data_IF_838644259646
#
_entry.id   IF_838644259646
#
_cell.length_a   1.000
_cell.length_b   1.000
_cell.length_c   1.000
_cell.angle_alpha   90.00
_cell.angle_beta   90.00
_cell.angle_gamma   90.00
#
_symmetry.space_group_name_H-M   'P 1'
#
loop_
_entity.id
_entity.type
_entity.pdbx_description
1 polymer ?
#
# COMPACT_ATOMS: atom_id res chain seq x y z
N UNK A 1 3.13 -67.13 6.59
CA UNK A 1 2.19 -65.82 6.37
C UNK A 1 2.14 -64.56 7.60
N UNK A 2 3.15 -64.14 7.55
CA UNK A 2 4.43 -62.46 6.43
C UNK A 2 2.88 -62.15 6.87
N UNK A 3 3.51 -60.33 7.01
CA UNK A 3 4.78 -59.90 7.40
C UNK A 3 4.35 -58.42 8.06
N UNK A 4 4.80 -58.02 9.40
CA UNK A 4 4.86 -56.84 9.75
C UNK A 4 6.22 -56.69 9.61
N UNK A 5 7.20 -55.83 8.83
CA UNK A 5 8.37 -55.06 8.59
C UNK A 5 8.62 -54.43 9.45
N UNK A 6 9.47 -54.64 10.27
CA UNK A 6 10.19 -53.48 11.30
C UNK A 6 11.28 -52.70 10.62
N UNK A 7 11.71 -51.66 10.87
CA UNK A 7 13.38 -51.33 10.71
C UNK A 7 13.31 -50.18 11.33
N UNK A 8 13.68 -50.67 12.74
CA UNK A 8 15.30 -49.83 13.52
C UNK A 8 14.68 -48.31 13.68
N UNK A 9 14.51 -47.71 15.00
CA UNK A 9 15.21 -46.36 15.37
C UNK A 9 16.29 -47.37 16.33
N UNK A 10 17.12 -46.54 15.60
CA UNK A 10 18.71 -45.94 16.20
C UNK A 10 18.99 -45.40 17.19
N UNK A 11 19.10 -45.76 18.57
CA UNK A 11 20.04 -45.00 19.11
C UNK A 11 19.85 -43.86 19.94
N UNK A 12 19.19 -42.86 21.10
CA UNK A 12 19.62 -42.24 21.91
C UNK A 12 19.41 -42.55 23.14
N UNK A 13 20.65 -42.64 23.51
CA UNK A 13 21.35 -43.59 25.18
C UNK A 13 20.77 -41.76 25.98
N UNK A 14 19.72 -41.26 26.76
CA UNK A 14 19.89 -40.09 27.74
C UNK A 14 21.30 -40.34 28.25
N UNK A 15 22.27 -39.12 28.51
CA UNK A 15 23.20 -38.80 29.11
C UNK A 15 23.23 -37.44 29.28
N UNK A 16 23.34 -36.75 30.57
CA UNK A 16 23.51 -35.75 31.12
C UNK A 16 23.77 -34.46 29.97
N UNK A 17 22.78 -33.53 30.62
CA UNK A 17 23.21 -31.94 30.37
C UNK A 17 23.52 -31.20 29.38
N UNK A 18 22.95 -30.25 28.65
CA UNK A 18 23.21 -29.24 27.87
C UNK A 18 22.60 -29.59 26.08
N UNK A 19 21.74 -28.73 25.28
CA UNK A 19 20.89 -28.54 23.94
C UNK A 19 20.92 -27.68 23.93
N UNK A 20 22.52 -26.65 23.55
CA UNK A 20 22.09 -25.61 22.55
C UNK A 20 21.44 -25.89 21.00
N UNK A 21 20.64 -24.96 20.45
CA UNK A 21 20.85 -25.40 19.12
C UNK A 21 19.62 -26.19 18.59
N UNK A 22 18.01 -25.83 18.79
CA UNK A 22 16.85 -26.25 17.99
C UNK A 22 16.60 -25.26 17.24
N UNK A 23 17.03 -25.12 16.49
CA UNK A 23 16.34 -24.37 15.16
C UNK A 23 14.96 -24.84 14.94
N UNK A 24 14.09 -24.47 15.55
CA UNK A 24 13.12 -24.48 15.04
C UNK A 24 12.69 -23.99 13.89
N UNK A 25 12.91 -24.86 13.00
CA UNK A 25 12.48 -25.11 11.26
C UNK A 25 11.32 -24.81 11.09
N UNK A 26 10.79 -23.39 11.51
CA UNK A 26 9.54 -22.65 11.21
C UNK A 26 9.20 -22.57 9.62
N UNK A 27 7.70 -23.51 9.59
CA UNK A 27 7.45 -23.25 7.99
C UNK A 27 7.20 -21.63 8.01
N UNK A 28 8.40 -21.55 6.94
CA UNK A 28 8.31 -20.38 5.95
C UNK A 28 6.72 -19.48 5.48
N UNK A 29 6.33 -19.23 6.55
CA UNK A 29 5.37 -18.06 6.47
C UNK A 29 6.43 -16.81 6.13
N UNK A 30 6.77 -16.44 5.30
CA UNK A 30 7.30 -14.92 4.25
C UNK A 30 6.76 -14.00 4.96
N UNK A 31 7.76 -13.66 6.25
CA UNK A 31 7.11 -12.38 6.62
C UNK A 31 6.99 -11.12 5.84
N UNK A 32 6.30 -11.14 4.26
CA UNK A 32 6.40 -10.26 3.11
C UNK A 32 6.23 -9.02 4.10
N UNK A 33 7.65 -8.28 3.85
CA UNK A 33 7.48 -6.65 4.33
C UNK A 33 6.50 -6.25 3.42
N UNK A 34 5.76 -5.51 4.03
CA UNK A 34 4.64 -4.95 3.59
C UNK A 34 3.71 -3.90 4.34
N UNK A 35 2.70 -3.26 4.10
CA UNK A 35 2.09 -2.36 4.93
C UNK A 35 0.49 -2.58 4.86
N UNK A 36 -0.52 -2.59 5.87
CA UNK A 36 -1.57 -2.15 5.59
C UNK A 36 -2.16 -1.15 6.15
N UNK A 37 -2.96 -0.76 5.52
CA UNK A 37 -3.55 0.96 4.57
C UNK A 37 -4.92 0.37 5.39
N UNK A 38 -6.24 2.08 5.55
CA UNK A 38 -7.41 1.74 5.60
C UNK A 38 -7.80 2.73 4.21
N UNK A 39 -8.85 1.96 3.25
CA UNK A 39 -9.49 2.48 2.74
C UNK A 39 -10.73 2.43 2.44
N UNK A 40 -11.23 3.70 2.15
CA UNK A 40 -12.75 3.71 1.61
C UNK A 40 -12.57 4.47 0.47
N UNK A 41 -13.74 4.54 -0.51
CA UNK A 41 -14.04 4.84 -1.74
C UNK A 41 -14.20 6.75 -1.53
N UNK A 42 -14.29 7.83 -2.54
CA UNK A 42 -15.15 8.66 -3.19
C UNK A 42 -16.33 8.65 -2.52
N UNK A 43 -17.42 7.94 -2.92
CA UNK A 43 -18.37 7.52 -2.26
C UNK A 43 -18.79 8.07 -0.66
N UNK A 44 -17.59 7.83 0.32
CA UNK A 44 -17.82 8.12 1.73
C UNK A 44 -17.55 7.09 2.20
N UNK A 45 -17.67 6.78 3.66
CA UNK A 45 -17.11 5.62 4.49
C UNK A 45 -18.45 4.70 4.81
N UNK A 46 -18.06 3.30 4.85
CA UNK A 46 -18.98 2.27 4.85
C UNK A 46 -19.92 2.15 4.06
N UNK A 47 -19.40 2.30 2.44
CA UNK A 47 -19.81 2.13 1.36
C UNK A 47 -19.51 0.61 0.92
N UNK A 48 -18.82 -0.38 1.39
CA UNK A 48 -18.17 -1.20 0.92
C UNK A 48 -18.55 -2.66 0.94
N UNK A 49 -19.43 -3.32 0.54
CA UNK A 49 -19.35 -4.72 0.57
C UNK A 49 -18.26 -5.57 0.39
N UNK A 50 -18.29 -6.62 0.92
CA UNK A 50 -17.02 -7.76 1.07
C UNK A 50 -16.62 -8.16 -0.38
N UNK A 51 -16.84 -8.20 -1.47
CA UNK A 51 -16.61 -8.29 -2.52
C UNK A 51 -16.03 -6.97 -3.19
N UNK A 52 -16.94 -5.91 -3.11
CA UNK A 52 -16.13 -4.03 -3.17
C UNK A 52 -14.83 -4.06 -2.51
N UNK A 53 -14.90 -4.11 -1.30
CA UNK A 53 -13.90 -4.20 -0.57
C UNK A 53 -12.33 -4.62 -1.42
N UNK A 54 -12.68 -6.45 -1.58
CA UNK A 54 -11.61 -6.85 -2.58
C UNK A 54 -11.19 -6.30 -4.07
N UNK A 55 -11.67 -5.64 -4.53
CA UNK A 55 -11.62 -5.46 -6.14
C UNK A 55 -11.12 -3.63 -5.52
N UNK A 56 -11.44 -2.86 -4.28
CA UNK A 56 -11.30 -2.16 -4.32
C UNK A 56 -9.56 -1.91 -3.63
N UNK A 57 -9.38 -3.11 -2.98
CA UNK A 57 -7.67 -3.23 -2.78
C UNK A 57 -7.37 -3.63 -3.47
N UNK A 58 -7.48 -4.41 -4.69
CA UNK A 58 -6.32 -4.81 -5.50
C UNK A 58 -6.41 -3.40 -7.05
N UNK A 59 -7.35 -2.60 -7.05
CA UNK A 59 -7.34 -1.52 -8.05
C UNK A 59 -6.24 -0.45 -7.59
N UNK A 60 -6.41 -0.72 -5.94
CA UNK A 60 -5.02 0.34 -5.26
C UNK A 60 -3.96 -0.40 -5.10
N UNK A 61 -3.35 -1.65 -5.70
CA UNK A 61 -2.22 -2.00 -5.68
C UNK A 61 -2.03 -3.20 -4.05
N UNK A 62 -2.92 -2.99 -3.89
CA UNK A 62 -3.14 -4.60 -2.79
C UNK A 62 -4.32 -5.67 -2.96
N UNK A 63 -4.01 -5.86 -1.94
CA UNK A 63 -5.14 -7.52 -0.99
C UNK A 63 -5.98 -7.15 0.29
N UNK A 64 -6.76 -7.44 0.34
CA UNK A 64 -7.34 -7.46 1.48
C UNK A 64 -6.31 -8.00 2.72
N UNK A 65 -6.27 -7.37 3.90
CA UNK A 65 -5.09 -7.44 4.69
C UNK A 65 -5.69 -8.56 5.30
N UNK A 66 -4.90 -9.84 5.95
CA UNK A 66 -4.99 -10.73 6.91
C UNK A 66 -5.93 -10.25 8.46
N UNK A 67 -6.14 -10.94 9.57
CA UNK A 67 -6.22 -10.15 10.73
C UNK A 67 -4.73 -10.24 11.37
N UNK A 68 -4.24 -10.92 11.22
CA UNK A 68 -2.76 -11.26 11.87
C UNK A 68 -1.77 -9.98 11.29
N UNK A 69 -2.32 -9.76 10.34
CA UNK A 69 -1.33 -8.50 9.27
C UNK A 69 -2.15 -7.06 9.99
N UNK A 70 -3.18 -6.66 10.36
CA UNK A 70 -4.38 -5.62 11.10
C UNK A 70 -3.25 -5.57 12.21
N UNK A 71 -3.47 -6.35 12.97
CA UNK A 71 -2.48 -6.86 14.78
C UNK A 71 -1.10 -6.18 14.60
N UNK A 72 -0.78 -7.11 13.34
CA UNK A 72 0.61 -6.32 13.14
C UNK A 72 0.66 -4.94 13.27
N UNK A 73 -0.27 -4.26 12.44
CA UNK A 73 0.10 -2.64 11.86
C UNK A 73 -0.64 -2.37 13.39
N UNK A 74 -1.01 -2.26 14.02
CA UNK A 74 -1.97 -2.19 15.70
C UNK A 74 -0.80 -2.00 16.32
N UNK A 75 0.44 -2.82 16.09
CA UNK A 75 1.27 -2.93 17.47
C UNK A 75 2.32 -2.05 16.60
N UNK A 76 2.55 -1.83 15.75
CA UNK A 76 3.32 -0.68 14.80
C UNK A 76 2.80 0.82 15.09
N UNK A 77 1.72 1.06 15.49
CA UNK A 77 0.96 2.17 16.07
C UNK A 77 0.08 2.92 15.13
N UNK A 78 -0.67 1.53 13.55
CA UNK A 78 -2.16 1.55 13.37
C UNK A 78 -3.23 1.99 14.26
N UNK A 79 -3.74 2.98 13.91
CA UNK A 79 -4.89 3.77 15.44
C UNK A 79 -6.19 4.03 14.14
N UNK A 80 -7.29 3.60 13.80
CA UNK A 80 -8.38 3.53 13.05
C UNK A 80 -9.14 3.20 13.38
N UNK A 81 -10.69 4.68 13.26
CA UNK A 81 -11.70 3.96 14.57
C UNK A 81 -13.09 4.20 13.46
N UNK A 82 -12.41 3.31 12.29
CA UNK A 82 -13.70 3.06 10.90
C UNK A 82 -13.48 1.36 11.04
N UNK A 83 -14.55 0.38 11.30
CA UNK A 83 -14.57 -0.91 11.02
C UNK A 83 -14.40 -1.25 9.36
N UNK A 84 -13.49 -1.80 8.83
CA UNK A 84 -13.26 -2.16 7.74
C UNK A 84 -13.13 -4.21 7.37
N UNK A 85 -13.13 -4.47 6.46
CA UNK A 85 -12.98 -5.84 5.95
C UNK A 85 -11.93 -6.39 5.86
N UNK A 86 -11.57 -7.57 5.95
CA UNK A 86 -10.32 -8.11 6.14
C UNK A 86 -10.59 -9.98 5.18
N UNK A 87 -9.61 -9.90 4.84
CA UNK A 87 -9.46 -10.86 4.05
C UNK A 87 -10.39 -12.57 4.39
N UNK A 88 -10.47 -13.01 5.46
CA UNK A 88 -11.08 -13.70 6.02
C UNK A 88 -12.95 -13.26 5.95
N UNK A 89 -13.01 -12.54 5.57
CA UNK A 89 -14.34 -11.90 6.16
C UNK A 89 -14.71 -11.46 7.16
N UNK A 90 -14.01 -11.45 8.21
CA UNK A 90 -14.74 -10.66 9.33
C UNK A 90 -14.16 -9.02 9.03
N UNK A 91 -14.85 -8.13 10.28
CA UNK A 91 -15.32 -6.92 10.20
C UNK A 91 -14.22 -6.54 11.25
N UNK A 92 -12.78 -5.93 11.52
CA UNK A 92 -12.38 -5.13 12.71
C UNK A 92 -12.21 -3.82 12.24
N UNK A 93 -11.43 -3.53 13.76
CA UNK A 93 -10.50 -2.00 13.89
C UNK A 93 -9.80 -2.08 14.91
N UNK A 94 -8.31 -1.01 14.53
CA UNK A 94 -7.35 -1.07 15.33
C UNK A 94 -7.33 0.12 16.08
N UNK A 95 -7.71 0.46 17.84
CA UNK A 95 -7.61 1.29 18.20
C UNK A 95 -6.21 1.47 19.00
N UNK A 96 -5.69 2.46 19.31
CA UNK A 96 -4.41 2.41 19.80
C UNK A 96 -4.69 3.30 20.87
N UNK A 97 -5.79 4.00 21.09
CA UNK A 97 -6.02 4.79 22.10
C UNK A 97 -7.47 5.02 22.39
N UNK A 98 -7.88 4.64 23.44
CA UNK A 98 -9.43 4.41 23.81
C UNK A 98 -9.70 6.38 23.32
N UNK A 99 -11.20 5.91 22.75
CA UNK A 99 -11.68 7.44 22.88
C UNK A 99 -13.54 6.83 22.55
N UNK A 100 -14.09 7.91 23.05
CA UNK A 100 -15.85 7.79 23.01
C UNK A 100 -16.40 7.40 21.98
N UNK A 101 -16.20 8.29 20.78
CA UNK A 101 -16.26 7.10 19.73
C UNK A 101 -16.03 6.40 18.93
N UNK A 102 -15.23 5.89 19.62
CA UNK A 102 -14.47 4.69 18.62
C UNK A 102 -14.18 3.38 20.24
N UNK A 103 -15.69 3.57 21.16
CA UNK A 103 -15.53 2.56 22.13
C UNK A 103 -15.45 2.61 23.57
N UNK A 104 -14.60 4.05 24.03
CA UNK A 104 -14.07 4.02 24.60
C UNK A 104 -14.37 5.39 25.67
N UNK A 105 -15.22 5.33 26.42
CA UNK A 105 -15.92 6.05 27.71
C UNK A 105 -17.43 5.59 28.15
N UNK A 106 -17.34 4.33 28.32
CA UNK A 106 -19.20 4.44 29.08
C UNK A 106 -20.27 3.18 28.29
N UNK A 107 -19.48 2.10 27.74
CA UNK A 107 -20.58 0.97 27.85
C UNK A 107 -20.31 -0.64 28.23
N UNK A 108 -20.96 -0.78 29.20
CA UNK A 108 -20.79 -1.59 30.11
C UNK A 108 -20.45 -2.98 29.44
N UNK A 109 -19.96 -3.07 27.84
CA UNK A 109 -20.10 -4.37 27.62
C UNK A 109 -19.22 -4.73 26.69
N UNK A 110 -17.83 -4.34 27.01
CA UNK A 110 -16.42 -4.03 26.35
C UNK A 110 -14.99 -4.40 27.25
N UNK A 111 -15.47 -4.36 28.55
CA UNK A 111 -14.34 -4.99 29.79
C UNK A 111 -14.74 -6.43 29.16
N UNK A 112 -13.45 -6.70 28.77
CA UNK A 112 -13.07 -8.38 28.95
C UNK A 112 -12.54 -8.67 30.41
N UNK A 113 -12.88 -9.49 30.91
CA UNK A 113 -12.84 -9.49 32.47
C UNK A 113 -11.64 -9.43 32.97
N UNK A 114 -11.02 -7.97 33.38
CA UNK A 114 -10.20 -8.15 33.77
C UNK A 114 -9.19 -6.24 32.94
N UNK A 115 -9.99 -5.09 34.21
CA UNK A 115 -8.80 -4.04 34.20
C UNK A 115 -8.41 -3.43 33.27
N UNK A 116 -9.26 -2.20 32.50
CA UNK A 116 -8.67 -1.06 32.25
C UNK A 116 -9.08 -0.30 30.80
N UNK A 117 -9.38 0.60 30.41
CA UNK A 117 -9.51 0.94 28.74
C UNK A 117 -8.21 0.89 28.20
N UNK A 118 -8.31 -0.37 27.72
CA UNK A 118 -6.95 -0.70 26.63
C UNK A 118 -7.13 -0.59 25.34
N UNK A 119 -6.55 0.58 24.74
CA UNK A 119 -6.38 -0.01 23.26
C UNK A 119 -6.03 -1.41 22.74
N UNK A 120 -7.14 -1.76 21.28
CA UNK A 120 -6.51 -3.44 20.92
C UNK A 120 -7.52 -2.95 19.79
N UNK A 121 -7.42 -4.39 19.08
CA UNK A 121 -8.33 -4.70 17.35
C UNK A 121 -9.47 -5.21 18.42
N UNK A 122 -10.72 -4.83 17.41
CA UNK A 122 -11.74 -5.26 17.99
C UNK A 122 -12.23 -5.92 16.65
N UNK A 123 -13.41 -6.94 17.24
CA UNK A 123 -13.53 -7.71 16.04
C UNK A 123 -15.12 -7.79 15.95
N UNK A 124 -15.58 -7.55 14.56
CA UNK A 124 -17.16 -7.62 14.75
C UNK A 124 -17.77 -9.08 14.48
N UNK A 125 -16.54 -9.98 14.04
CA UNK A 125 -16.94 -11.33 13.83
C UNK A 125 -16.93 -11.59 12.69
N UNK A 126 -17.43 -12.57 11.61
CA UNK A 126 -17.39 -12.97 10.29
C UNK A 126 -19.07 -12.16 9.59
N UNK A 127 -18.81 -10.97 8.84
CA UNK A 127 -19.71 -10.67 8.35
C UNK A 127 -19.96 -10.62 6.59
N UNK A 128 -19.84 -12.00 6.07
CA UNK A 128 -19.68 -11.80 4.92
C UNK A 128 -21.24 -12.00 4.20
N UNK A 129 -22.20 -11.59 4.62
CA UNK A 129 -23.80 -11.20 4.36
C UNK A 129 -23.78 -9.96 3.47
N UNK A 130 -24.09 -10.04 2.05
CA UNK A 130 -24.23 -9.18 0.74
C UNK A 130 -24.77 -8.00 1.26
N UNK A 131 -25.45 -7.70 2.35
CA UNK A 131 -25.97 -6.01 2.74
C UNK A 131 -25.01 -5.19 3.62
N UNK A 132 -23.86 -5.96 4.21
CA UNK A 132 -22.96 -4.81 5.67
C UNK A 132 -22.41 -4.48 4.75
N UNK A 133 -22.25 -2.83 4.69
CA UNK A 133 -21.46 -2.31 4.59
C UNK A 133 -20.35 -1.52 5.18
N UNK A 134 -18.46 -1.81 4.85
CA UNK A 134 -17.93 -0.86 5.71
C UNK A 134 -16.89 -0.75 4.95
N UNK A 135 -15.52 0.27 5.66
CA UNK A 135 -14.37 0.09 5.11
C UNK A 135 -13.73 -0.84 4.46
N UNK A 136 -12.37 -0.84 3.89
CA UNK A 136 -11.30 -2.10 3.95
C UNK A 136 -9.91 -1.75 4.43
N UNK A 137 -9.27 -2.88 5.04
CA UNK A 137 -8.21 -2.87 5.11
C UNK A 137 -7.04 -3.66 4.42
N UNK A 138 -6.78 -2.56 3.52
CA UNK A 138 -5.59 -3.48 2.45
C UNK A 138 -4.19 -3.35 2.57
N UNK A 139 -3.44 -4.44 2.34
CA UNK A 139 -1.97 -4.72 3.01
C UNK A 139 -1.68 -4.63 1.12
N UNK A 140 -0.80 -4.26 1.04
CA UNK A 140 0.47 -4.26 0.01
C UNK A 140 1.88 -4.32 0.62
N UNK A 141 2.53 -5.30 -0.31
CA UNK A 141 3.84 -5.19 0.04
C UNK A 141 4.59 -5.23 -0.57
N UNK A 142 6.24 -5.13 -0.38
CA UNK A 142 7.05 -4.36 -1.37
C UNK A 142 6.95 -4.32 -3.02
N UNK A 143 6.75 -2.90 -3.32
CA UNK A 143 6.61 -2.51 -4.45
C UNK A 143 6.88 -3.19 -5.58
N UNK A 144 6.63 -4.51 -6.20
CA UNK A 144 7.02 -6.00 -6.76
C UNK A 144 6.43 -5.82 -8.37
N UNK A 145 7.76 -5.37 -9.22
CA UNK A 145 7.37 -5.70 -10.90
C UNK A 145 7.90 -7.21 -10.62
N UNK A 146 7.60 -7.84 -9.36
CA UNK A 146 7.94 -9.21 -9.16
C UNK A 146 7.36 -10.55 -9.60
N UNK A 147 6.70 -9.61 -11.17
CA UNK A 147 7.48 -11.55 -12.09
C UNK A 147 8.56 -10.63 -12.94
N UNK A 148 9.79 -10.49 -11.98
CA UNK A 148 10.88 -10.57 -12.46
C UNK A 148 10.76 -12.18 -13.27
N UNK A 149 11.04 -12.24 -15.05
CA UNK A 149 10.97 -13.81 -15.47
C UNK A 149 12.91 -13.81 -14.87
N UNK A 150 13.15 -15.07 -14.40
CA UNK A 150 14.38 -15.37 -13.94
C UNK A 150 15.35 -14.94 -14.70
N UNK A 151 15.72 -14.13 -16.02
CA UNK A 151 16.50 -13.50 -16.83
C UNK A 151 16.77 -12.62 -16.54
N UNK A 152 16.11 -11.88 -16.00
CA UNK A 152 16.52 -10.40 -15.81
C UNK A 152 17.00 -9.88 -14.43
N UNK A 153 17.32 -11.34 -13.22
CA UNK A 153 18.01 -11.05 -12.29
C UNK A 153 20.05 -11.34 -12.42
N UNK A 154 20.62 -11.23 -13.47
CA UNK A 154 21.97 -11.54 -14.10
C UNK A 154 22.65 -10.47 -14.30
N UNK A 155 22.35 -9.08 -14.37
CA UNK A 155 22.65 -7.84 -14.18
C UNK A 155 22.87 -6.65 -13.57
N UNK A 156 22.08 -6.86 -12.00
CA UNK A 156 22.29 -6.09 -11.01
C UNK A 156 21.93 -6.69 -9.85
N UNK A 157 22.64 -7.18 -8.80
CA UNK A 157 22.47 -8.00 -7.42
C UNK A 157 21.17 -7.39 -6.63
N UNK A 158 20.42 -6.46 -7.31
CA UNK A 158 18.81 -5.77 -7.08
C UNK A 158 17.91 -5.27 -8.13
N UNK A 159 16.93 -6.00 -8.52
CA UNK A 159 15.86 -5.86 -9.62
C UNK A 159 15.63 -4.34 -9.16
N UNK A 160 15.31 -3.78 -10.14
CA UNK A 160 14.71 -2.10 -9.60
C UNK A 160 13.48 -2.30 -9.57
N UNK A 161 13.68 -2.37 -8.22
CA UNK A 161 12.08 -1.66 -7.65
C UNK A 161 11.16 -0.54 -8.38
N UNK A 162 9.69 -1.06 -8.35
CA UNK A 162 8.42 0.70 -8.71
C UNK A 162 9.45 1.69 -7.41
N UNK A 163 9.28 3.12 -8.02
CA UNK A 163 9.43 3.74 -7.46
C UNK A 163 8.24 5.10 -7.24
N UNK A 164 8.07 5.96 -6.64
CA UNK A 164 7.22 6.89 -6.39
C UNK A 164 7.71 8.05 -6.31
N UNK A 165 7.51 8.84 -6.79
CA UNK A 165 8.39 10.36 -6.44
C UNK A 165 7.24 11.10 -6.66
N UNK A 166 7.56 12.88 -5.94
CA UNK A 166 6.46 13.85 -5.89
C UNK A 166 7.16 14.46 -6.98
N UNK A 167 5.63 14.64 -8.14
CA UNK A 167 6.38 15.81 -8.81
C UNK A 167 5.62 17.47 -8.38
N UNK A 168 6.18 17.70 -8.53
CA UNK A 168 5.93 19.45 -8.12
C UNK A 168 6.82 20.51 -9.44
N UNK A 169 5.04 20.13 -10.40
CA UNK A 169 4.73 21.25 -11.70
C UNK A 169 4.81 22.86 -11.05
N UNK A 170 5.22 23.31 -11.60
CA UNK A 170 5.70 24.83 -11.72
C UNK A 170 4.38 25.70 -11.04
N UNK A 171 3.01 25.35 -11.13
CA UNK A 171 1.89 24.90 -10.58
C UNK A 171 1.20 23.99 -9.89
N UNK A 172 0.80 23.78 -8.62
CA UNK A 172 -0.74 22.81 -8.31
C UNK A 172 -1.02 22.47 -9.97
N UNK A 173 -1.75 21.27 -10.15
CA UNK A 173 -2.27 20.72 -11.13
C UNK A 173 -3.95 20.44 -10.66
N UNK A 174 -4.77 20.65 -11.11
CA UNK A 174 -6.20 20.11 -10.96
C UNK A 174 -5.95 18.20 -11.43
N UNK A 175 -6.89 17.31 -11.08
CA UNK A 175 -6.92 16.22 -11.26
C UNK A 175 -6.98 15.82 -12.35
N UNK A 176 -7.19 16.26 -13.51
CA UNK A 176 -7.37 15.96 -15.08
C UNK A 176 -6.12 16.25 -15.68
N UNK A 177 -5.41 17.22 -14.89
CA UNK A 177 -4.00 16.94 -15.13
C UNK A 177 -2.70 16.18 -14.31
N UNK A 178 -3.40 15.53 -13.64
CA UNK A 178 -2.04 14.56 -12.86
C UNK A 178 -1.93 13.63 -14.01
N UNK A 179 -2.66 12.74 -14.44
CA UNK A 179 -2.72 11.96 -15.26
C UNK A 179 -1.81 11.95 -16.50
N UNK A 180 -2.07 13.50 -16.79
CA UNK A 180 -0.96 14.13 -18.24
C UNK A 180 0.67 14.06 -17.97
N UNK A 181 0.50 15.02 -16.20
CA UNK A 181 1.75 15.39 -15.87
C UNK A 181 2.18 13.96 -15.22
N UNK A 182 2.03 12.94 -15.19
CA UNK A 182 3.27 11.27 -14.77
C UNK A 182 3.46 10.97 -16.27
N UNK A 183 2.02 10.99 -17.03
CA UNK A 183 2.57 10.41 -18.53
C UNK A 183 3.69 11.07 -19.21
N UNK A 184 4.04 12.55 -19.20
CA UNK A 184 5.18 13.22 -19.75
C UNK A 184 6.56 12.78 -18.74
N UNK A 185 6.33 12.24 -17.95
CA UNK A 185 7.65 11.55 -17.63
C UNK A 185 7.76 9.99 -17.34
N UNK A 186 7.00 9.09 -18.15
CA UNK A 186 7.15 7.91 -18.08
C UNK A 186 6.49 7.58 -17.10
N UNK A 187 5.37 8.04 -16.20
CA UNK A 187 5.27 7.17 -15.14
C UNK A 187 3.51 7.53 -15.35
N UNK A 188 2.93 6.51 -14.25
CA UNK A 188 1.19 6.70 -14.08
C UNK A 188 1.24 7.69 -12.44
N UNK A 189 0.09 8.09 -12.65
CA UNK A 189 -0.22 8.68 -10.77
C UNK A 189 -0.03 7.17 -10.19
N UNK A 190 0.14 7.60 -8.75
CA UNK A 190 0.55 6.87 -7.94
C UNK A 190 -1.08 6.28 -7.42
N UNK A 191 -0.89 4.93 -7.19
CA UNK A 191 -2.12 4.36 -6.52
C UNK A 191 -1.88 4.86 -4.91
N UNK A 192 -3.11 4.44 -4.01
CA UNK A 192 -2.60 4.48 -2.84
C UNK A 192 -2.16 3.29 -2.36
N UNK A 193 -1.90 2.12 -2.52
CA UNK A 193 -1.02 1.32 -1.87
C UNK A 193 0.62 1.14 -2.08
N UNK A 194 1.02 2.04 -3.56
CA UNK A 194 2.25 2.48 -3.70
C UNK A 194 2.49 3.42 -3.24
N UNK A 195 1.69 4.50 -2.94
CA UNK A 195 2.43 5.67 -1.48
C UNK A 195 2.04 5.07 -0.53
N UNK A 196 1.52 4.12 -0.15
CA UNK A 196 2.30 3.59 1.60
C UNK A 196 3.05 2.62 1.52
N UNK A 197 3.56 2.27 0.70
CA UNK A 197 4.40 0.99 0.30
C UNK A 197 5.76 1.98 0.21
N UNK A 198 5.99 3.43 -0.59
CA UNK A 198 6.34 4.42 -0.62
C UNK A 198 7.25 4.40 0.59
N UNK A 199 6.24 4.84 1.41
CA UNK A 199 5.89 5.78 2.76
C UNK A 199 6.78 4.73 3.92
N UNK A 200 6.22 3.35 3.70
CA UNK A 200 7.05 2.35 5.32
C UNK A 200 8.30 1.83 4.54
N UNK A 201 8.70 1.58 3.31
CA UNK A 201 9.44 0.87 2.49
C UNK A 201 10.59 1.71 2.27
N UNK A 202 10.51 2.88 1.43
CA UNK A 202 11.37 3.67 0.55
C UNK A 202 11.43 5.09 1.41
N UNK A 203 10.56 5.07 2.82
CA UNK A 203 10.87 6.04 3.52
C UNK A 203 10.57 7.32 2.98
N UNK A 204 9.83 7.35 1.77
CA UNK A 204 9.32 9.18 1.83
C UNK A 204 8.61 9.84 2.48
N UNK A 205 9.34 10.69 2.34
CA UNK A 205 8.66 11.89 3.47
C UNK A 205 8.65 13.42 2.64
N UNK A 206 7.14 13.08 2.85
CA UNK A 206 7.03 14.92 2.15
C UNK A 206 5.83 15.51 2.61
N UNK A 207 6.07 16.49 3.29
CA UNK A 207 4.85 16.96 3.73
C UNK A 207 4.04 18.28 2.69
N UNK A 208 3.80 17.68 1.56
CA UNK A 208 2.62 17.85 0.23
C UNK A 208 1.77 16.98 0.20
N UNK A 209 0.42 17.38 -0.15
CA UNK A 209 -0.66 16.93 -0.52
C UNK A 209 -0.50 16.91 -2.53
N UNK A 210 -0.90 16.28 -2.32
CA UNK A 210 -0.66 15.56 -4.19
C UNK A 210 -1.79 14.24 -4.57
N UNK A 211 -2.45 14.52 -5.80
CA UNK A 211 -3.22 13.41 -6.28
C UNK A 211 -2.79 12.07 -6.64
N UNK A 212 -3.72 11.00 -6.27
CA UNK A 212 -3.26 10.13 -5.93
C UNK A 212 -4.76 9.53 -7.71
N UNK A 213 -4.03 8.16 -7.76
CA UNK A 213 -5.44 7.68 -8.94
C UNK A 213 -6.50 7.41 -8.66
N UNK A 214 -6.76 7.11 -7.20
CA UNK A 214 -8.35 7.10 -7.05
C UNK A 214 -9.08 8.13 -6.55
N UNK A 215 -8.76 9.54 -6.69
CA UNK A 215 -8.83 10.73 -6.80
C UNK A 215 -8.66 11.72 -5.33
N UNK A 216 -7.92 11.14 -4.13
CA UNK A 216 -7.92 11.37 -3.30
C UNK A 216 -6.71 12.14 -3.10
N UNK A 217 -6.41 13.14 -2.20
CA UNK A 217 -4.90 14.21 -1.74
C UNK A 217 -4.49 13.57 -0.69
N UNK A 218 -3.64 13.16 -1.18
CA UNK A 218 -2.81 12.49 0.46
C UNK A 218 -1.16 12.90 0.22
N UNK A 219 -0.85 12.58 1.59
CA UNK A 219 0.86 13.09 1.59
C UNK A 219 1.83 11.96 2.79
N UNK A 220 2.87 11.53 2.64
CA UNK A 220 3.72 10.85 3.63
C UNK A 220 4.27 11.27 4.31
N UNK A 221 4.07 11.07 5.75
CA UNK A 221 5.05 11.68 6.73
C UNK A 221 6.20 10.65 7.47
N UNK A 222 7.00 10.23 7.40
CA UNK A 222 8.30 9.19 8.24
C UNK A 222 8.70 10.14 9.35
N UNK A 223 9.03 11.35 9.03
CA UNK A 223 9.61 12.14 9.95
C UNK A 223 8.71 13.37 10.80
N UNK A 224 8.06 13.00 11.92
CA UNK A 224 6.68 13.79 11.90
C UNK A 224 7.03 15.32 12.09
N UNK A 225 6.37 16.85 12.04
CA UNK A 225 6.71 17.55 12.65
C UNK A 225 5.29 18.70 12.72
N UNK A 226 5.41 19.38 13.46
CA UNK A 226 4.54 20.42 14.34
C UNK A 226 3.64 20.95 13.24
N UNK A 227 4.49 21.51 12.47
CA UNK A 227 3.62 22.07 11.21
C UNK A 227 3.23 21.30 9.94
N UNK A 228 3.25 19.96 10.07
CA UNK A 228 3.15 19.03 8.92
C UNK A 228 2.29 17.61 9.62
N UNK A 229 0.87 17.30 9.57
CA UNK A 229 1.14 15.66 9.99
C UNK A 229 0.90 15.33 10.96
N UNK A 230 0.96 16.26 12.21
CA UNK A 230 1.09 16.53 13.53
C UNK A 230 2.18 15.39 14.37
N UNK A 231 2.37 14.89 15.33
CA UNK A 231 2.94 14.01 16.09
C UNK A 231 3.96 12.62 15.89
N UNK A 232 2.30 12.01 14.83
CA UNK A 232 2.97 10.42 14.56
C UNK A 232 3.14 10.37 13.13
N UNK A 233 4.27 9.40 12.66
CA UNK A 233 4.09 8.98 11.32
C UNK A 233 2.72 8.66 10.89
N UNK A 234 2.78 8.54 9.46
CA UNK A 234 1.69 7.68 8.51
C UNK A 234 1.45 8.72 7.17
N UNK A 235 0.58 8.17 6.47
CA UNK A 235 0.14 8.76 5.49
C UNK A 235 -1.13 9.43 5.50
N UNK A 236 -1.40 10.69 5.73
CA UNK A 236 -2.34 11.75 5.36
C UNK A 236 -3.14 11.85 4.59
N UNK A 237 -4.22 11.80 5.04
CA UNK A 237 -5.22 12.01 3.97
C UNK A 237 -6.11 13.27 3.93
N UNK A 238 -6.51 13.96 3.11
CA UNK A 238 -7.36 14.72 2.68
C UNK A 238 -8.76 15.22 2.35
N UNK A 239 -8.82 12.77 1.91
CA UNK A 239 -10.29 12.60 1.70
C UNK A 239 -9.90 12.88 -0.32
N UNK A 240 -11.77 12.58 -0.94
CA UNK A 240 -11.47 13.54 -2.13
C UNK A 240 -12.26 14.87 -2.40
N UNK A 241 -11.31 15.92 -2.46
CA UNK A 241 -11.30 17.23 -3.01
C UNK A 241 -12.07 17.41 -4.35
N UNK A 242 -12.61 18.76 -4.25
CA UNK A 242 -13.35 18.80 -5.55
C UNK A 242 -11.84 19.17 -7.05
N UNK A 243 -11.87 17.71 -7.78
CA UNK A 243 -11.40 17.68 -8.98
C UNK A 243 -10.93 18.94 -9.81
N UNK A 244 -11.76 19.54 -9.77
CA UNK A 244 -11.72 20.72 -10.95
C UNK A 244 -11.20 22.26 -10.41
N UNK A 245 -11.33 22.27 -9.22
CA UNK A 245 -11.54 23.96 -8.16
C UNK A 245 -9.70 23.73 -7.42
N UNK A 246 -9.84 22.23 -6.66
CA UNK A 246 -8.41 21.86 -5.82
C UNK A 246 -6.75 21.76 -6.84
N UNK A 247 -6.43 22.10 -6.14
CA UNK A 247 -4.85 22.18 -6.92
C UNK A 247 -3.45 21.86 -6.19
N UNK A 248 -3.30 20.51 -6.47
CA UNK A 248 -2.15 19.63 -5.62
C UNK A 248 -0.97 19.33 -6.04
N UNK A 249 0.59 19.00 -6.25
CA UNK A 249 1.43 18.07 -6.76
C UNK A 249 0.57 17.02 -7.15
N UNK A 250 1.32 16.42 -7.82
CA UNK A 250 0.73 14.74 -7.93
C UNK A 250 1.99 13.61 -7.56
N UNK A 251 1.68 12.58 -6.96
CA UNK A 251 2.50 11.30 -6.96
C UNK A 251 2.27 10.27 -8.20
N UNK A 252 3.53 10.33 -8.43
CA UNK A 252 3.83 9.67 -9.79
C UNK A 252 4.27 7.70 -9.26
N UNK A 253 3.69 7.09 -9.73
CA UNK A 253 4.75 6.16 -9.95
C UNK A 253 5.28 5.32 -11.00
N UNK A 254 6.76 4.72 -11.04
CA UNK A 254 6.97 4.28 -12.37
C UNK A 254 7.59 2.88 -11.70
N UNK A 255 7.14 2.13 -12.60
CA UNK A 255 7.36 0.95 -12.96
C UNK A 255 8.69 0.11 -12.96
N UNK A 256 9.02 -1.21 -12.12
CA UNK A 256 10.45 -2.03 -12.28
C UNK A 256 10.93 -1.54 -13.94
N UNK A 257 11.92 -1.54 -14.43
CA UNK A 257 12.90 -1.42 -15.61
C UNK A 257 11.97 -0.31 -16.68
N UNK A 258 11.06 0.40 -16.87
CA UNK A 258 10.95 1.63 -16.78
C UNK A 258 11.91 2.55 -17.21
N UNK A 259 12.37 2.70 -18.42
CA UNK A 259 13.57 3.95 -18.71
C UNK A 259 13.74 5.23 -17.77
N UNK A 260 14.43 5.33 -17.45
CA UNK A 260 14.34 6.58 -16.84
C UNK A 260 14.05 8.09 -17.97
N UNK A 261 13.63 9.11 -17.23
CA UNK A 261 13.37 10.13 -18.27
C UNK A 261 15.10 10.75 -18.39
N UNK A 262 15.44 10.75 -19.33
CA UNK A 262 17.47 10.74 -19.23
C UNK A 262 17.56 12.07 -18.63
N UNK A 263 18.27 12.83 -17.90
CA UNK A 263 18.56 13.79 -16.75
C UNK A 263 18.74 15.06 -17.68
N UNK A 264 17.88 16.12 -18.23
CA UNK A 264 18.08 17.54 -18.57
C UNK A 264 18.32 17.13 -19.85
N UNK A 265 17.41 16.69 -20.95
CA UNK A 265 17.45 17.15 -22.72
C UNK A 265 16.70 17.89 -22.56
N UNK A 266 16.19 19.47 -22.43
CA UNK A 266 15.42 20.44 -23.33
C UNK A 266 16.78 20.96 -24.67
N UNK A 267 16.25 19.86 -25.11
CA UNK A 267 16.86 19.81 -26.91
C UNK A 267 15.77 19.66 -27.66
N UNK A 268 15.23 20.55 -28.43
CA UNK A 268 14.35 20.33 -29.24
C UNK A 268 15.23 18.85 -30.47
N UNK A 269 15.04 18.14 -30.31
CA UNK A 269 15.93 17.01 -31.70
C UNK A 269 15.09 15.74 -31.55
N UNK A 270 14.50 15.38 -32.47
CA UNK A 270 14.01 14.53 -33.28
C UNK A 270 15.16 13.40 -32.86
N UNK A 271 14.38 12.26 -32.45
CA UNK A 271 14.76 10.60 -32.66
C UNK A 271 15.26 9.89 -34.30
N UNK A 272 16.22 10.25 -34.75
CA UNK A 272 16.82 9.80 -35.70
C UNK A 272 17.44 10.97 -36.78
N UNK A 273 18.52 10.76 -36.48
CA UNK A 273 19.98 12.00 -37.44
C UNK A 273 19.16 12.19 -39.09
N UNK A 274 18.85 13.80 -38.67
CA UNK A 274 18.30 13.87 -39.77
C UNK A 274 17.96 15.40 -40.01
N UNK A 275 19.11 15.91 -40.23
CA UNK A 275 19.12 18.02 -40.62
C UNK A 275 18.23 18.39 -40.38
N UNK A 276 17.88 19.77 -40.83
CA UNK A 276 16.38 20.62 -40.87
C UNK A 276 16.51 20.67 -42.43
N UNK A 277 14.94 20.59 -42.55
CA UNK A 277 14.93 20.91 -43.93
C UNK A 277 13.26 21.06 -43.12
N UNK A 278 13.10 22.74 -43.49
CA UNK A 278 12.19 23.48 -42.91
C UNK A 278 10.41 23.11 -43.58
N UNK A 279 9.37 23.38 -42.61
CA UNK A 279 7.72 22.80 -43.10
C UNK A 279 6.99 22.65 -41.74
N UNK A 280 6.33 23.61 -41.74
CA UNK A 280 5.18 23.30 -40.62
C UNK A 280 4.78 22.26 -40.83
N UNK A 281 4.51 20.88 -39.66
CA UNK A 281 3.26 20.35 -40.33
C UNK A 281 2.08 20.36 -38.42
N UNK A 282 0.78 19.96 -39.09
CA UNK A 282 -0.25 20.20 -38.50
C UNK A 282 -0.32 20.15 -37.32
N UNK A 283 -0.96 20.71 -36.35
CA UNK A 283 -1.53 19.83 -34.89
C UNK A 283 -2.75 18.68 -35.20
N UNK A 284 -3.24 18.36 -36.35
CA UNK A 284 -4.50 17.45 -36.25
C UNK A 284 -3.59 15.87 -36.32
N UNK A 285 -2.58 15.22 -36.27
CA UNK A 285 -1.95 14.04 -36.79
C UNK A 285 -2.33 13.02 -35.71
N UNK A 286 -2.98 13.33 -34.65
CA UNK A 286 -2.76 11.98 -33.68
C UNK A 286 -3.73 10.96 -34.25
N UNK A 287 -3.59 9.47 -33.96
CA UNK A 287 -4.42 8.54 -34.18
C UNK A 287 -3.72 7.94 -32.79
N UNK A 288 -5.06 7.45 -31.87
CA UNK A 288 -4.58 6.83 -31.14
C UNK A 288 -4.09 5.31 -31.07
N UNK A 289 -3.17 4.53 -30.97
CA UNK A 289 -3.50 3.02 -31.09
C UNK A 289 -3.76 2.76 -30.21
N UNK A 290 -4.74 1.48 -30.58
CA UNK A 290 -5.06 0.28 -29.93
C UNK A 290 -4.10 -0.89 -29.60
N UNK A 291 -3.82 -1.43 -28.44
CA UNK A 291 -3.56 -2.54 -28.02
C UNK A 291 -3.75 -2.77 -26.79
#
# INVERSE_FOLDING_TARGET
>A
MLEIKEVFAQGQTFVGSQCEGVSFVGSGFDKKEGVVFPYHPRGGRYKLTFTEAQRACAEQDGILASAEQLHAAWRDGLDWCNAGWLRDGSVQYPVSQPREPCGGLGGAGSAGAGGGASGGVRNYGYRQNAEELYDAFCFTSNLPGSRVPRAALTTSPHPPAGRVFFLKPLRPVPFAGAARACAARGAAVAKVGQLFAAWKLQLLDRCTAGWLADGSARYPIVNPRARCGGRRPGVRSLGFPDATRRLFGVYCYRAPGAPDPAPGGWGWGWAGGGGWAGGARDPAAWTPLRV
#
